data_IF_801924673931
#
_entry.id   IF_801924673931
#
_cell.length_a   1.000
_cell.length_b   1.000
_cell.length_c   1.000
_cell.angle_alpha   90.00
_cell.angle_beta   90.00
_cell.angle_gamma   90.00
#
_symmetry.space_group_name_H-M   'P 1'
#
loop_
_entity.id
_entity.type
_entity.pdbx_description
1 polymer ?
#
# COMPACT_ATOMS: atom_id res chain seq x y z
N UNK A 1 36.85 3.48 45.20
CA UNK A 1 36.58 5.07 45.54
C UNK A 1 36.25 5.95 44.27
N UNK A 2 35.14 6.15 43.69
CA UNK A 2 33.64 5.81 43.22
C UNK A 2 33.63 6.63 41.84
N UNK A 3 32.93 6.49 40.87
CA UNK A 3 31.00 6.44 41.45
C UNK A 3 30.43 6.07 39.97
N UNK A 4 29.06 5.83 40.11
CA UNK A 4 27.93 5.60 39.43
C UNK A 4 27.83 5.79 37.28
N UNK A 5 27.23 4.89 36.95
CA UNK A 5 25.69 5.29 36.79
C UNK A 5 24.82 3.83 36.92
N UNK A 6 23.98 3.61 37.77
CA UNK A 6 22.77 3.12 38.08
C UNK A 6 21.65 3.55 36.70
N UNK A 7 20.96 2.86 35.35
CA UNK A 7 19.58 3.12 35.07
C UNK A 7 19.85 1.54 35.14
N UNK A 8 18.03 1.39 36.18
CA UNK A 8 17.15 -0.22 36.07
C UNK A 8 16.21 0.12 35.52
N UNK A 9 15.99 -0.75 34.37
CA UNK A 9 14.42 -0.66 34.02
C UNK A 9 14.36 -1.88 33.83
N UNK A 10 14.00 -2.48 34.97
CA UNK A 10 13.40 -3.72 35.69
C UNK A 10 11.69 -3.71 35.22
N UNK A 11 11.14 -3.50 34.18
CA UNK A 11 10.00 -4.36 34.27
C UNK A 11 9.86 -4.95 32.44
N UNK A 12 10.00 -6.41 32.36
CA UNK A 12 9.40 -7.44 32.17
C UNK A 12 7.91 -7.69 32.89
N UNK A 13 7.30 -6.64 32.28
CA UNK A 13 6.00 -7.56 32.74
C UNK A 13 5.35 -8.55 32.02
N UNK A 14 5.58 -9.62 33.22
CA UNK A 14 5.34 -10.89 33.26
C UNK A 14 3.61 -11.00 32.87
N UNK A 15 2.98 -11.27 31.59
CA UNK A 15 1.36 -11.04 32.22
C UNK A 15 0.85 -12.29 32.51
N UNK A 16 1.69 -13.33 32.83
CA UNK A 16 1.56 -14.88 33.72
C UNK A 16 1.46 -14.45 35.26
N UNK A 17 2.38 -13.67 35.36
CA UNK A 17 2.57 -12.91 37.32
C UNK A 17 0.94 -12.46 37.41
N UNK A 18 1.01 -11.11 36.59
CA UNK A 18 -0.48 -10.00 36.66
C UNK A 18 -1.37 -11.07 36.83
N UNK A 19 -1.71 -11.72 35.76
CA UNK A 19 -2.64 -12.81 35.39
C UNK A 19 -2.93 -13.77 37.11
N UNK A 20 -1.69 -14.13 37.90
CA UNK A 20 -2.02 -15.05 39.25
C UNK A 20 -1.98 -13.88 40.05
N UNK A 21 -1.79 -12.70 39.98
CA UNK A 21 -1.73 -11.77 40.89
C UNK A 21 -3.76 -11.31 41.21
N UNK A 22 -3.89 -11.04 39.89
CA UNK A 22 -5.88 -10.64 39.85
C UNK A 22 -6.52 -12.03 39.94
N UNK A 23 -5.98 -13.17 39.91
CA UNK A 23 -6.82 -14.27 40.33
C UNK A 23 -6.71 -14.09 41.71
N UNK A 24 -5.52 -14.07 42.49
CA UNK A 24 -5.81 -14.71 43.89
C UNK A 24 -5.95 -13.35 44.67
N UNK A 25 -6.66 -11.86 44.33
CA UNK A 25 -6.89 -11.16 45.05
C UNK A 25 -8.04 -10.67 44.91
N UNK A 26 -9.05 -10.89 43.24
CA UNK A 26 -9.72 -10.15 43.14
C UNK A 26 -11.32 -10.92 43.98
N UNK A 27 -12.14 -10.35 44.25
CA UNK A 27 -13.97 -10.85 44.54
C UNK A 27 -14.47 -12.00 43.08
N UNK A 28 -14.96 -13.01 43.79
CA UNK A 28 -15.49 -13.64 42.50
C UNK A 28 -16.31 -13.35 41.35
N UNK A 29 -16.82 -11.91 41.67
CA UNK A 29 -17.03 -11.45 40.25
C UNK A 29 -15.99 -10.56 39.52
N UNK A 30 -14.87 -10.68 39.83
CA UNK A 30 -13.52 -10.15 38.64
C UNK A 30 -12.97 -11.36 38.27
N UNK A 31 -12.96 -11.92 38.77
CA UNK A 31 -12.05 -14.02 37.96
C UNK A 31 -13.22 -14.14 36.99
N UNK A 32 -14.73 -13.66 37.16
CA UNK A 32 -15.65 -14.10 36.26
C UNK A 32 -15.42 -12.70 35.29
N UNK A 33 -15.07 -11.86 35.88
CA UNK A 33 -15.28 -11.09 34.01
C UNK A 33 -13.49 -11.23 33.55
N UNK A 34 -12.83 -11.09 33.79
CA UNK A 34 -10.97 -12.05 33.51
C UNK A 34 -11.10 -13.10 32.92
N UNK A 35 -12.05 -14.00 33.28
CA UNK A 35 -12.46 -15.08 32.52
C UNK A 35 -12.66 -14.88 31.58
N UNK A 36 -14.32 -14.35 31.25
CA UNK A 36 -14.98 -13.49 30.21
C UNK A 36 -14.24 -13.15 29.16
N UNK A 37 -13.19 -12.19 29.49
CA UNK A 37 -12.45 -11.09 28.48
C UNK A 37 -11.29 -12.47 27.84
N UNK A 38 -10.48 -13.02 29.06
CA UNK A 38 -9.68 -14.03 28.31
C UNK A 38 -10.51 -15.41 27.44
N UNK A 39 -11.81 -15.80 27.53
CA UNK A 39 -12.17 -16.26 26.83
C UNK A 39 -13.07 -16.00 25.42
N UNK A 40 -13.10 -14.65 24.96
CA UNK A 40 -13.22 -13.67 24.32
C UNK A 40 -12.36 -13.50 23.31
N UNK A 41 -10.94 -13.62 24.50
CA UNK A 41 -9.71 -12.69 23.41
C UNK A 41 -9.38 -14.57 22.66
N UNK A 42 -9.28 -15.75 23.45
CA UNK A 42 -9.20 -17.19 22.54
C UNK A 42 -9.80 -17.39 21.30
N UNK A 43 -11.27 -16.85 21.87
CA UNK A 43 -12.55 -16.93 20.69
C UNK A 43 -12.08 -16.01 19.10
N UNK A 44 -11.37 -14.63 19.81
CA UNK A 44 -10.94 -13.84 18.60
C UNK A 44 -9.55 -14.15 17.75
N UNK A 45 -8.48 -14.65 18.63
CA UNK A 45 -7.32 -15.11 18.23
C UNK A 45 -7.74 -16.86 17.32
N UNK A 46 -8.38 -17.97 18.06
CA UNK A 46 -9.20 -19.00 17.35
C UNK A 46 -9.88 -18.41 15.92
N UNK A 47 -10.27 -17.36 15.78
CA UNK A 47 -11.41 -17.00 14.54
C UNK A 47 -9.70 -15.97 13.84
N UNK A 48 -9.26 -15.32 13.60
CA UNK A 48 -7.84 -14.90 13.26
C UNK A 48 -7.41 -15.84 13.00
N UNK A 49 -6.86 -17.08 13.28
CA UNK A 49 -6.35 -18.34 13.27
C UNK A 49 -6.91 -19.05 12.24
N UNK A 50 -8.35 -19.20 12.04
CA UNK A 50 -9.15 -20.08 11.18
C UNK A 50 -8.88 -19.10 9.60
N UNK A 51 -9.20 -18.04 9.88
CA UNK A 51 -9.48 -16.97 8.77
C UNK A 51 -7.79 -16.70 8.49
N UNK A 52 -7.06 -16.74 8.86
CA UNK A 52 -5.69 -17.08 8.19
C UNK A 52 -5.19 -18.41 7.32
N UNK A 53 -5.71 -19.53 8.25
CA UNK A 53 -5.62 -20.85 7.62
C UNK A 53 -6.59 -20.79 5.94
N UNK A 54 -7.65 -20.21 6.32
CA UNK A 54 -8.26 -20.15 4.99
C UNK A 54 -7.42 -19.51 3.41
N UNK A 55 -6.61 -18.56 3.92
CA UNK A 55 -5.70 -17.86 3.36
C UNK A 55 -4.67 -18.30 2.50
N UNK A 56 -4.59 -19.55 2.34
CA UNK A 56 -3.03 -20.01 1.77
C UNK A 56 -2.89 -19.45 0.34
N UNK A 57 -1.35 -19.38 -0.55
CA UNK A 57 -1.64 -18.94 -1.63
C UNK A 57 -1.49 -20.04 -2.41
N UNK A 58 -2.05 -20.27 -3.45
CA UNK A 58 -1.99 -21.42 -4.23
C UNK A 58 -0.91 -21.54 -5.05
N UNK A 59 -0.28 -22.67 -5.07
CA UNK A 59 1.11 -22.59 -5.85
C UNK A 59 0.69 -22.64 -6.81
N UNK A 60 1.03 -22.04 -7.72
CA UNK A 60 1.27 -22.66 -9.38
C UNK A 60 2.69 -22.48 -9.67
N UNK A 61 3.25 -23.00 -10.38
CA UNK A 61 4.47 -23.21 -10.71
C UNK A 61 4.82 -22.24 -11.86
N UNK A 62 6.20 -21.79 -12.30
CA UNK A 62 6.49 -20.94 -13.41
C UNK A 62 5.98 -21.15 -14.58
N UNK A 63 5.36 -20.15 -15.39
CA UNK A 63 5.26 -20.07 -16.94
C UNK A 63 6.05 -19.18 -17.73
N UNK A 64 6.59 -19.40 -18.53
CA UNK A 64 8.10 -18.55 -18.82
C UNK A 64 7.61 -17.78 -20.07
N UNK A 65 8.55 -16.34 -20.32
CA UNK A 65 8.42 -15.70 -20.77
C UNK A 65 8.22 -16.07 -22.64
N UNK A 66 6.93 -15.55 -23.03
CA UNK A 66 7.46 -15.45 -24.89
C UNK A 66 6.23 -14.32 -25.26
N UNK A 67 6.70 -13.19 -25.76
CA UNK A 67 5.59 -12.30 -26.81
C UNK A 67 4.32 -12.53 -26.66
N UNK A 68 3.29 -11.66 -26.11
CA UNK A 68 2.16 -11.23 -26.98
C UNK A 68 1.81 -9.80 -26.74
N UNK A 69 2.46 -8.56 -28.00
CA UNK A 69 2.00 -7.78 -27.86
C UNK A 69 0.25 -8.51 -28.38
N UNK A 70 -0.36 -9.00 -27.77
CA UNK A 70 -2.40 -8.75 -28.05
C UNK A 70 -2.63 -7.34 -27.75
N UNK A 71 -3.32 -7.37 -28.95
CA UNK A 71 -3.49 -5.82 -29.44
C UNK A 71 -4.87 -6.15 -28.68
N UNK A 72 -4.88 -5.33 -27.43
CA UNK A 72 -5.72 -4.49 -26.19
C UNK A 72 -7.00 -4.68 -27.39
N UNK A 73 -8.20 -5.15 -26.75
CA UNK A 73 -9.36 -4.78 -27.34
C UNK A 73 -9.69 -2.62 -27.36
N UNK A 74 -9.93 -2.62 -28.97
CA UNK A 74 -9.96 -0.94 -28.63
C UNK A 74 -10.83 0.13 -27.29
N UNK A 75 -11.76 -1.06 -26.92
CA UNK A 75 -12.21 -0.42 -25.33
C UNK A 75 -11.33 -0.09 -24.31
N UNK A 76 -10.59 -1.24 -24.10
CA UNK A 76 -9.51 -1.03 -23.25
C UNK A 76 -8.45 -0.24 -23.22
N UNK A 77 -8.21 -0.11 -24.43
CA UNK A 77 -6.78 0.87 -25.17
C UNK A 77 -7.44 2.29 -24.85
N UNK A 78 -8.71 2.64 -25.11
CA UNK A 78 -9.19 4.01 -25.23
C UNK A 78 -9.24 4.33 -23.55
N UNK A 79 -9.86 3.27 -22.37
CA UNK A 79 -9.64 3.65 -21.09
C UNK A 79 -8.73 3.33 -20.58
N UNK A 80 -7.63 3.33 -21.19
CA UNK A 80 -5.72 3.19 -20.69
C UNK A 80 -5.27 4.64 -21.17
N UNK A 81 -5.46 5.16 -22.18
CA UNK A 81 -5.63 6.36 -22.83
C UNK A 81 -6.04 7.67 -22.14
N UNK A 82 -7.36 7.34 -22.02
CA UNK A 82 -8.15 8.34 -20.68
C UNK A 82 -7.62 8.88 -19.46
N UNK A 83 -7.28 7.48 -19.11
CA UNK A 83 -6.72 7.38 -17.44
C UNK A 83 -5.10 8.02 -17.25
N UNK A 84 -4.55 7.57 -18.46
CA UNK A 84 -3.13 8.80 -18.64
C UNK A 84 -3.19 10.08 -18.71
N UNK A 85 -4.68 10.25 -19.94
CA UNK A 85 -3.98 11.43 -19.65
C UNK A 85 -4.95 12.52 -18.94
N UNK A 86 -5.39 12.05 -18.18
CA UNK A 86 -6.11 12.57 -16.89
C UNK A 86 -5.15 13.10 -15.96
N UNK A 87 -3.85 11.94 -16.00
CA UNK A 87 -2.87 12.38 -15.12
C UNK A 87 -2.18 13.32 -15.33
N UNK A 88 -1.67 13.25 -17.03
CA UNK A 88 -1.19 14.25 -17.77
C UNK A 88 -1.62 15.58 -17.87
N UNK A 89 -2.79 16.00 -17.74
CA UNK A 89 -3.45 17.17 -17.53
C UNK A 89 -3.55 17.96 -16.43
N UNK A 90 -3.57 16.68 -15.52
CA UNK A 90 -3.78 17.28 -13.49
C UNK A 90 -2.41 18.00 -13.62
N UNK A 91 -0.89 17.17 -13.74
CA UNK A 91 0.19 16.98 -13.34
C UNK A 91 0.63 18.74 -13.94
N UNK A 92 0.33 19.15 -15.73
CA UNK A 92 0.57 20.18 -16.14
C UNK A 92 -0.62 21.23 -15.90
N UNK A 93 -1.66 21.16 -15.08
CA UNK A 93 -2.71 22.23 -14.23
C UNK A 93 -3.33 22.50 -15.45
N UNK A 94 -3.52 21.78 -16.41
CA UNK A 94 -4.23 21.66 -17.63
C UNK A 94 -5.87 21.18 -17.29
N UNK A 95 -7.02 22.04 -17.49
CA UNK A 95 -8.14 21.67 -17.88
C UNK A 95 -8.68 19.83 -18.48
N UNK A 96 -8.92 19.15 -16.99
CA UNK A 96 -8.99 17.90 -17.19
C UNK A 96 -10.37 17.43 -17.01
N UNK A 97 -11.56 18.61 -16.80
CA UNK A 97 -13.28 18.06 -16.77
C UNK A 97 -13.73 17.23 -18.06
N UNK A 98 -13.20 17.33 -18.90
CA UNK A 98 -13.81 16.74 -20.12
C UNK A 98 -13.40 14.60 -19.97
N UNK A 99 -11.94 14.64 -19.46
CA UNK A 99 -11.48 13.41 -19.21
C UNK A 99 -12.10 12.82 -18.14
N UNK A 100 -12.42 13.60 -17.09
CA UNK A 100 -13.17 13.27 -16.04
C UNK A 100 -14.93 12.73 -15.83
N UNK A 101 -15.41 13.71 -17.01
CA UNK A 101 -16.83 13.35 -17.45
C UNK A 101 -16.92 12.19 -18.59
N UNK A 102 -15.71 11.83 -19.34
CA UNK A 102 -15.65 10.60 -20.30
C UNK A 102 -15.37 9.61 -19.49
N UNK A 103 -14.65 9.30 -18.42
CA UNK A 103 -14.10 8.29 -17.60
C UNK A 103 -15.35 7.85 -16.18
N UNK A 104 -16.25 9.12 -15.80
CA UNK A 104 -17.39 9.06 -15.30
C UNK A 104 -17.98 8.18 -16.10
N UNK A 105 -18.63 8.74 -17.10
CA UNK A 105 -19.54 8.27 -17.74
C UNK A 105 -19.36 6.57 -18.98
N UNK A 106 -18.50 5.87 -18.23
CA UNK A 106 -18.21 5.04 -18.61
C UNK A 106 -19.13 3.83 -17.65
N UNK A 107 -19.47 2.78 -18.28
CA UNK A 107 -20.48 1.52 -17.71
C UNK A 107 -19.76 1.04 -16.71
N UNK A 108 -19.84 0.53 -15.65
CA UNK A 108 -19.55 -1.08 -14.86
C UNK A 108 -18.96 -2.18 -15.64
N UNK A 109 -19.52 -2.26 -16.59
CA UNK A 109 -19.24 -3.33 -17.69
C UNK A 109 -18.32 -3.47 -18.62
N UNK A 110 -18.29 -1.68 -18.89
CA UNK A 110 -16.84 -1.89 -19.89
C UNK A 110 -15.70 -1.29 -19.22
N UNK A 111 -16.01 -1.16 -17.98
CA UNK A 111 -14.59 -1.14 -17.16
C UNK A 111 -13.93 -2.66 -16.91
N UNK A 112 -15.06 -3.25 -16.12
CA UNK A 112 -14.46 -4.81 -16.06
C UNK A 112 -14.43 -5.34 -16.76
N UNK A 113 -15.09 -5.67 -18.25
CA UNK A 113 -14.74 -6.18 -19.37
C UNK A 113 -13.10 -5.99 -19.96
N UNK A 114 -12.73 -4.26 -20.15
CA UNK A 114 -11.71 -3.53 -20.69
C UNK A 114 -10.24 -3.99 -19.96
N UNK A 115 -10.52 -3.89 -18.34
CA UNK A 115 -9.28 -3.89 -17.36
C UNK A 115 -8.97 -5.57 -16.81
N UNK A 116 -8.65 -6.82 -18.06
CA UNK A 116 -8.55 -8.36 -18.32
C UNK A 116 -7.57 -8.37 -17.09
N UNK A 117 -6.48 -7.77 -17.50
CA UNK A 117 -4.85 -8.37 -16.64
C UNK A 117 -4.93 -7.49 -16.04
N UNK A 118 -3.82 -7.43 -15.09
CA UNK A 118 -3.21 -6.69 -13.66
C UNK A 118 -2.22 -5.46 -14.67
N UNK A 119 -1.68 -5.73 -15.49
CA UNK A 119 -1.07 -4.79 -16.26
C UNK A 119 -1.81 -3.52 -17.05
N UNK A 120 -3.19 -3.83 -17.49
CA UNK A 120 -4.29 -2.90 -17.26
C UNK A 120 -4.94 -1.98 -16.00
N UNK A 121 -5.30 -3.35 -15.29
CA UNK A 121 -5.32 -2.81 -13.96
C UNK A 121 -4.80 -1.97 -13.51
N UNK A 122 -3.18 -2.19 -13.32
CA UNK A 122 -2.15 -1.80 -12.51
C UNK A 122 -2.17 0.48 -13.23
N UNK A 123 -2.15 -0.12 -14.40
CA UNK A 123 -1.90 1.29 -15.45
C UNK A 123 -2.83 2.29 -15.42
N UNK A 124 -4.54 1.47 -15.07
CA UNK A 124 -5.91 1.92 -14.94
C UNK A 124 -5.58 3.00 -13.86
N UNK A 125 -5.53 2.12 -12.55
CA UNK A 125 -5.57 2.51 -11.41
C UNK A 125 -4.78 3.49 -10.63
N UNK A 126 -3.48 3.29 -10.95
CA UNK A 126 -2.28 3.88 -10.27
C UNK A 126 -2.14 5.31 -11.57
N UNK A 127 -2.88 5.39 -12.49
CA UNK A 127 -2.80 6.73 -13.17
C UNK A 127 -4.26 7.29 -12.57
N UNK A 128 -5.54 7.03 -12.12
CA UNK A 128 -6.28 7.24 -11.66
C UNK A 128 -5.84 8.04 -10.08
N UNK A 129 -5.61 6.88 -9.52
CA UNK A 129 -5.12 7.49 -8.27
C UNK A 129 -4.26 8.71 -8.11
N UNK A 130 -3.29 8.51 -8.82
CA UNK A 130 -2.21 10.03 -8.90
C UNK A 130 -2.39 11.10 -9.19
N UNK A 131 -3.89 10.93 -9.69
CA UNK A 131 -4.85 12.28 -10.59
C UNK A 131 -5.48 12.48 -9.78
N UNK A 132 -6.40 11.60 -9.12
CA UNK A 132 -7.52 12.36 -7.91
C UNK A 132 -6.75 12.70 -6.93
N UNK A 133 -5.82 12.02 -6.32
CA UNK A 133 -4.67 12.43 -5.56
C UNK A 133 -4.74 14.49 -5.87
N UNK A 134 -4.15 14.75 -6.64
CA UNK A 134 -3.63 15.93 -6.94
C UNK A 134 -4.88 16.99 -7.32
N UNK A 135 -6.45 16.14 -7.82
CA UNK A 135 -7.65 17.21 -7.70
C UNK A 135 -7.89 17.25 -6.39
N UNK A 136 -7.91 15.88 -5.52
CA UNK A 136 -8.46 16.29 -4.08
C UNK A 136 -8.00 17.15 -2.89
N UNK A 137 -6.55 17.05 -3.47
CA UNK A 137 -5.67 18.29 -2.96
C UNK A 137 -5.33 19.83 -3.44
N UNK A 138 -5.42 19.90 -4.26
CA UNK A 138 -5.68 21.57 -5.01
C UNK A 138 -6.65 21.97 -5.16
N UNK A 139 -7.46 21.11 -6.48
CA UNK A 139 -9.17 21.92 -6.46
C UNK A 139 -10.05 21.45 -5.51
N UNK A 140 -10.01 20.82 -4.36
CA UNK A 140 -10.90 20.23 -3.15
C UNK A 140 -10.60 20.66 -2.18
N UNK A 141 -9.19 20.92 -1.69
CA UNK A 141 -8.22 21.37 -0.80
C UNK A 141 -9.03 20.16 0.60
N UNK A 142 -8.65 19.15 -0.37
CA UNK A 142 -8.65 18.39 0.98
C UNK A 142 -7.69 17.84 1.73
N UNK A 143 -8.04 17.70 3.33
CA UNK A 143 -6.74 17.57 3.76
C UNK A 143 -7.00 16.08 4.54
N UNK A 144 -5.94 15.02 5.27
CA UNK A 144 -6.07 13.90 5.72
C UNK A 144 -7.38 13.96 7.09
N UNK A 145 -7.80 12.94 6.82
CA UNK A 145 -7.92 12.05 6.95
C UNK A 145 -8.63 11.73 5.35
N UNK A 146 -9.64 12.62 5.56
CA UNK A 146 -10.75 12.78 4.41
C UNK A 146 -10.43 13.15 3.25
N UNK A 147 -9.24 13.36 2.42
CA UNK A 147 -8.43 13.43 1.07
C UNK A 147 -8.29 11.32 0.46
N UNK A 148 -8.22 10.77 1.45
CA UNK A 148 -7.95 9.03 0.94
C UNK A 148 -9.49 8.41 1.39
N UNK A 149 -10.23 8.78 2.10
CA UNK A 149 -11.29 8.27 2.38
C UNK A 149 -12.96 8.72 1.82
N UNK A 150 -13.04 9.33 1.64
CA UNK A 150 -14.08 10.12 1.00
C UNK A 150 -14.43 9.61 -0.50
N UNK A 151 -15.56 9.04 -0.62
CA UNK A 151 -16.06 8.76 -2.03
C UNK A 151 -16.30 9.93 -3.28
N UNK A 152 -15.21 10.04 -3.60
CA UNK A 152 -15.21 11.57 -4.31
C UNK A 152 -14.55 11.49 -5.53
N UNK A 153 -14.27 10.26 -6.03
CA UNK A 153 -13.49 9.49 -7.49
C UNK A 153 -14.37 9.01 -8.31
N UNK A 154 -15.21 9.93 -9.54
CA UNK A 154 -16.43 8.96 -9.97
C UNK A 154 -15.44 8.16 -11.07
N UNK A 155 -16.04 7.25 -11.46
CA UNK A 155 -15.21 6.36 -12.41
C UNK A 155 -16.65 5.19 -13.15
N UNK A 156 -17.10 5.23 -14.33
CA UNK A 156 -17.81 4.10 -14.61
C UNK A 156 -19.44 4.10 -13.65
N UNK A 157 -19.86 5.11 -13.44
CA UNK A 157 -20.71 5.18 -12.46
C UNK A 157 -20.49 4.84 -11.30
N UNK A 158 -19.74 4.40 -11.02
CA UNK A 158 -19.41 4.81 -9.17
C UNK A 158 -18.57 5.37 -8.42
N UNK A 159 -18.86 5.44 -6.75
CA UNK A 159 -18.30 6.57 -6.74
C UNK A 159 -16.62 5.79 -5.37
N UNK A 160 -15.67 6.32 -5.77
CA UNK A 160 -14.58 5.32 -5.05
C UNK A 160 -14.08 6.34 -4.05
N UNK A 161 -12.97 6.09 -3.16
CA UNK A 161 -11.87 6.62 -2.28
C UNK A 161 -10.58 6.11 -3.08
N UNK A 162 -9.59 6.82 -2.23
CA UNK A 162 -8.22 6.64 -2.66
C UNK A 162 -8.25 5.55 -2.01
N UNK A 163 -8.58 5.42 -1.20
CA UNK A 163 -8.58 3.41 -0.07
C UNK A 163 -8.87 2.60 -1.04
N UNK A 164 -9.88 2.72 -1.43
CA UNK A 164 -10.79 1.66 -2.26
C UNK A 164 -10.04 1.53 -3.55
N UNK A 165 -9.01 2.53 -3.96
CA UNK A 165 -8.04 2.22 -5.13
C UNK A 165 -6.84 1.34 -4.98
N UNK A 166 -6.53 2.04 -3.57
CA UNK A 166 -5.21 1.58 -3.14
C UNK A 166 -5.11 0.08 -2.55
N UNK A 167 -5.86 0.35 -1.17
CA UNK A 167 -6.23 -0.81 -0.45
C UNK A 167 -7.28 -1.88 -0.83
N UNK A 168 -8.38 -1.51 -1.62
CA UNK A 168 -9.49 -2.49 -2.12
C UNK A 168 -9.13 -3.08 -3.52
N UNK A 169 -8.00 -2.72 -4.43
CA UNK A 169 -7.96 -2.48 -5.90
C UNK A 169 -6.64 -3.20 -6.29
N UNK A 170 -5.56 -2.28 -5.99
CA UNK A 170 -4.31 -2.86 -6.06
C UNK A 170 -3.49 -3.74 -5.22
N UNK A 171 -3.96 -3.33 -3.97
CA UNK A 171 -3.30 -4.29 -2.67
C UNK A 171 -4.51 -5.70 -2.83
N UNK A 172 -5.76 -5.67 -3.60
CA UNK A 172 -6.32 -6.59 -3.38
C UNK A 172 -7.11 -7.00 -1.75
N UNK A 173 -8.15 -5.97 -1.86
CA UNK A 173 -8.59 -5.97 -0.32
C UNK A 173 -8.12 -5.86 0.68
N UNK A 174 -6.60 -5.18 0.73
CA UNK A 174 -6.06 -5.35 2.15
C UNK A 174 -6.22 -4.39 3.10
N UNK A 175 -6.27 -4.94 4.34
CA UNK A 175 -7.00 -3.92 5.75
C UNK A 175 -5.62 -2.73 5.78
N UNK A 176 -5.65 -1.41 5.49
CA UNK A 176 -4.61 -0.16 5.46
C UNK A 176 -3.81 -0.36 7.00
N UNK A 177 -4.78 -1.23 8.48
CA UNK A 177 -3.88 -0.78 9.37
C UNK A 177 -3.45 -2.49 9.73
N UNK A 178 -3.22 -3.29 8.67
CA UNK A 178 -3.01 -4.47 9.23
C UNK A 178 -1.38 -4.82 8.52
N UNK A 179 -0.89 -3.65 8.54
CA UNK A 179 0.75 -3.69 7.88
C UNK A 179 0.48 -4.91 6.35
N UNK A 180 -0.15 -4.81 5.93
CA UNK A 180 -0.54 -5.89 4.39
C UNK A 180 -0.82 -7.73 4.97
N UNK A 181 -0.90 -7.47 6.46
CA UNK A 181 -1.04 -9.28 6.74
C UNK A 181 -2.61 -9.59 6.91
N UNK A 182 -3.50 -8.60 6.82
CA UNK A 182 -4.90 -8.76 6.91
C UNK A 182 -6.01 -8.66 5.57
N UNK A 183 -6.81 -9.19 5.28
CA UNK A 183 -7.98 -8.52 4.30
C UNK A 183 -8.81 -8.02 4.94
N UNK A 184 -9.06 -6.84 4.10
CA UNK A 184 -10.58 -5.82 4.37
C UNK A 184 -11.66 -6.72 4.95
N UNK A 185 -12.80 -6.51 6.10
CA UNK A 185 -13.42 -7.03 6.23
C UNK A 185 -14.57 -6.56 5.33
N UNK A 186 -15.01 -8.06 4.82
CA UNK A 186 -16.45 -7.74 3.80
C UNK A 186 -16.10 -6.59 2.98
N UNK A 187 -15.13 -6.95 2.04
CA UNK A 187 -15.06 -5.79 0.60
C UNK A 187 -16.08 -6.07 -0.32
N UNK A 188 -16.67 -4.92 -0.94
CA UNK A 188 -17.60 -4.50 -1.50
C UNK A 188 -17.54 -5.41 -2.88
N UNK A 189 -18.37 -6.60 -3.53
CA UNK A 189 -18.20 -7.07 -4.62
C UNK A 189 -17.64 -6.34 -5.62
N UNK A 190 -18.10 -5.22 -6.14
CA UNK A 190 -17.57 -4.29 -7.38
C UNK A 190 -15.87 -4.46 -7.37
N UNK A 191 -15.52 -4.06 -5.69
CA UNK A 191 -14.41 -3.59 -5.97
C UNK A 191 -13.46 -5.31 -5.86
N UNK A 192 -13.89 -6.25 -5.21
CA UNK A 192 -13.20 -7.44 -5.60
C UNK A 192 -13.02 -7.69 -7.22
N UNK A 193 -14.42 -7.43 -7.85
CA UNK A 193 -14.33 -7.92 -9.14
C UNK A 193 -13.28 -7.07 -10.39
N UNK A 194 -12.73 -5.85 -9.96
CA UNK A 194 -12.20 -4.74 -9.82
C UNK A 194 -10.57 -4.48 -9.81
N UNK A 195 -10.33 -5.63 -8.59
CA UNK A 195 -9.20 -5.56 -8.14
C UNK A 195 -8.60 -6.42 -8.76
N UNK A 196 -7.07 -6.25 -8.61
CA UNK A 196 -5.82 -7.19 -9.33
C UNK A 196 -5.98 -8.51 -9.12
N UNK A 197 -5.02 -9.69 -9.76
CA UNK A 197 -5.24 -10.74 -9.26
C UNK A 197 -4.32 -11.24 -8.23
N UNK A 198 -2.35 -10.32 -8.85
CA UNK A 198 -1.67 -10.52 -7.52
C UNK A 198 -1.23 -8.89 -7.57
N UNK A 199 -0.55 -9.08 -5.22
CA UNK A 199 -0.16 -7.28 -5.45
C UNK A 199 1.04 -7.46 -6.02
N UNK A 200 1.25 -6.46 -6.40
CA UNK A 200 2.44 -5.66 -6.98
C UNK A 200 2.90 -4.50 -5.97
N UNK A 201 4.29 -4.75 -5.00
CA UNK A 201 4.54 -4.30 -4.23
C UNK A 201 5.35 -2.65 -4.95
N UNK A 202 5.07 -2.63 -6.18
CA UNK A 202 6.22 -1.72 -6.63
C UNK A 202 4.97 -0.70 -6.61
N UNK A 203 3.92 -0.85 -6.52
CA UNK A 203 2.57 0.52 -6.89
C UNK A 203 2.82 1.64 -5.64
N UNK A 204 3.29 0.72 -4.39
CA UNK A 204 3.70 1.76 -3.30
C UNK A 204 5.04 2.96 -3.44
N UNK A 205 5.45 2.78 -4.21
CA UNK A 205 6.26 3.79 -4.72
C UNK A 205 6.04 4.63 -5.82
N UNK A 206 4.59 4.27 -6.61
CA UNK A 206 4.37 4.52 -7.34
C UNK A 206 2.81 5.45 -7.37
N UNK A 207 2.38 5.50 -5.95
CA UNK A 207 1.61 5.98 -5.40
C UNK A 207 1.91 7.57 -4.73
N UNK A 208 1.24 8.70 -4.82
CA UNK A 208 1.00 9.93 -4.22
C UNK A 208 2.66 10.35 -5.03
N UNK A 209 3.18 9.83 -5.90
CA UNK A 209 4.94 9.92 -6.23
C UNK A 209 4.67 11.97 -6.89
N UNK A 210 4.71 12.78 -5.72
CA UNK A 210 5.43 14.27 -5.67
C UNK A 210 5.60 14.65 -4.96
N UNK A 211 7.02 13.42 -4.64
CA UNK A 211 8.39 13.79 -3.75
C UNK A 211 9.18 14.22 -4.62
N UNK A 212 10.08 14.94 -4.19
CA UNK A 212 11.75 15.73 -4.94
C UNK A 212 12.36 13.98 -5.31
N UNK A 213 12.15 12.91 -4.73
CA UNK A 213 12.78 11.55 -5.52
C UNK A 213 11.99 10.87 -6.02
N UNK A 214 11.49 11.07 -6.52
CA UNK A 214 10.39 10.42 -7.71
C UNK A 214 10.94 10.73 -9.31
N UNK A 215 10.72 9.47 -10.18
CA UNK A 215 10.92 9.85 -11.50
C UNK A 215 10.13 10.60 -12.05
N UNK A 216 10.46 11.25 -13.07
CA UNK A 216 9.73 12.32 -14.25
C UNK A 216 8.95 11.43 -14.96
N UNK A 217 7.76 10.79 -14.48
CA UNK A 217 6.72 9.82 -14.88
C UNK A 217 5.81 10.52 -15.35
N UNK A 218 5.56 11.07 -16.13
CA UNK A 218 4.04 12.07 -16.86
C UNK A 218 2.93 11.21 -16.41
N UNK A 219 3.17 9.89 -16.81
CA UNK A 219 1.55 9.03 -16.39
C UNK A 219 2.85 7.77 -17.07
N UNK A 220 1.62 6.52 -16.71
CA UNK A 220 1.64 5.29 -16.42
C UNK A 220 1.21 4.71 -18.27
N UNK A 221 1.25 3.84 -18.71
CA UNK A 221 0.94 2.90 -20.27
C UNK A 221 0.84 1.19 -19.53
N UNK A 222 0.58 0.89 -20.40
CA UNK A 222 0.08 -0.49 -20.63
C UNK A 222 1.53 -1.22 -20.79
N UNK A 223 2.10 -0.86 -21.89
CA UNK A 223 3.15 -1.49 -22.24
C UNK A 223 4.75 -0.85 -21.56
N UNK A 224 4.44 -0.07 -20.90
CA UNK A 224 5.68 0.54 -20.27
C UNK A 224 5.33 0.08 -18.46
N UNK A 225 4.41 -0.78 -18.46
CA UNK A 225 3.52 -0.72 -16.94
C UNK A 225 5.07 -1.04 -15.98
N UNK A 226 4.99 -2.15 -16.53
CA UNK A 226 6.68 -3.08 -15.15
C UNK A 226 7.78 -1.92 -15.12
N UNK A 227 8.50 -1.69 -16.01
CA UNK A 227 9.63 -0.68 -16.58
C UNK A 227 9.54 0.73 -15.34
N UNK A 228 8.07 1.06 -15.82
CA UNK A 228 7.77 2.50 -15.13
C UNK A 228 7.71 2.27 -13.53
N UNK A 229 7.14 1.03 -13.10
CA UNK A 229 7.56 0.94 -11.56
C UNK A 229 8.30 0.68 -11.06
N UNK A 230 9.36 -0.64 -12.18
CA UNK A 230 10.71 -0.66 -11.82
C UNK A 230 11.62 1.18 -11.42
N UNK A 231 11.05 1.76 -12.23
CA UNK A 231 11.72 3.03 -12.36
C UNK A 231 11.12 3.85 -11.20
N UNK A 232 10.17 4.21 -10.63
CA UNK A 232 9.46 4.51 -9.42
C UNK A 232 10.03 3.62 -8.44
N UNK A 233 10.23 2.65 -8.51
CA UNK A 233 11.08 1.91 -7.15
C UNK A 233 12.41 2.15 -7.03
N UNK A 234 13.25 2.53 -7.85
CA UNK A 234 14.63 2.66 -7.97
C UNK A 234 14.70 3.82 -7.21
N UNK A 235 14.36 5.25 -8.32
CA UNK A 235 14.06 6.06 -7.49
C UNK A 235 13.92 6.49 -6.53
N UNK A 236 12.58 6.14 -5.72
CA UNK A 236 12.39 6.24 -4.81
C UNK A 236 13.21 5.67 -3.21
N UNK A 237 13.61 4.25 -3.66
CA UNK A 237 14.60 3.04 -2.48
C UNK A 237 15.91 4.32 -2.54
N UNK A 238 16.43 5.16 -4.12
CA UNK A 238 17.86 5.57 -3.99
C UNK A 238 17.35 7.16 -3.08
N UNK A 239 16.39 7.58 -3.32
CA UNK A 239 16.29 8.86 -3.00
C UNK A 239 15.74 9.07 -1.38
N UNK A 240 15.45 7.63 -0.78
CA UNK A 240 14.42 7.75 0.87
C UNK A 240 15.70 6.62 1.57
N UNK A 241 16.28 6.56 0.97
CA UNK A 241 17.39 5.32 1.95
C UNK A 241 18.83 6.15 1.81
N UNK A 242 19.16 5.79 3.53
CA UNK A 242 20.65 5.93 3.95
C UNK A 242 21.29 4.75 4.29
N UNK A 243 22.67 4.79 3.91
CA UNK A 243 23.28 3.49 4.37
C UNK A 243 24.25 4.26 4.86
N UNK A 244 24.81 3.38 6.18
CA UNK A 244 25.76 3.79 6.87
C UNK A 244 26.65 2.37 7.11
N UNK A 245 27.82 2.20 6.49
CA UNK A 245 28.38 1.30 6.30
C UNK A 245 29.47 0.86 7.78
N UNK A 246 29.28 1.84 8.31
CA UNK A 246 30.60 1.46 9.49
C UNK A 246 29.63 1.03 10.66
N UNK A 247 28.47 1.46 10.67
CA UNK A 247 27.40 0.64 11.67
C UNK A 247 26.71 -0.23 10.90
N UNK A 248 26.75 -0.94 9.95
CA UNK A 248 26.10 -1.83 9.12
C UNK A 248 24.54 -1.62 9.00
N UNK A 249 24.33 -0.22 8.97
CA UNK A 249 22.87 0.15 9.01
C UNK A 249 22.16 0.59 7.25
N UNK A 250 20.87 0.41 7.18
CA UNK A 250 19.70 0.52 6.33
C UNK A 250 18.82 1.61 7.50
N UNK A 251 18.91 2.78 6.89
CA UNK A 251 18.16 3.45 7.20
C UNK A 251 16.86 3.47 5.98
N UNK A 252 16.01 3.46 5.57
CA UNK A 252 14.60 2.93 4.59
C UNK A 252 13.69 4.03 5.20
N UNK A 253 12.59 4.03 4.19
CA UNK A 253 11.33 4.90 4.81
C UNK A 253 10.16 4.28 5.41
N UNK A 254 9.55 5.03 6.15
CA UNK A 254 8.45 4.10 7.13
C UNK A 254 7.23 3.27 5.90
N UNK A 255 7.32 3.86 5.16
CA UNK A 255 5.76 2.63 3.81
C UNK A 255 6.50 1.72 3.68
N UNK A 256 8.00 0.94 3.65
CA UNK A 256 8.27 -0.48 4.01
C UNK A 256 7.89 -0.76 5.23
N UNK A 257 7.77 0.06 6.41
CA UNK A 257 6.97 -0.72 7.48
C UNK A 257 5.95 -0.68 7.61
N UNK A 258 4.74 -0.10 6.57
CA UNK A 258 3.17 0.45 6.81
C UNK A 258 2.78 -1.19 6.13
N UNK A 259 3.49 -1.13 4.71
CA UNK A 259 3.35 -2.34 3.99
C UNK A 259 4.01 -3.29 3.83
N UNK A 260 4.67 -3.74 5.37
CA UNK A 260 5.92 -5.16 5.38
C UNK A 260 5.35 -6.20 5.15
N UNK A 261 4.47 -6.72 4.56
CA UNK A 261 3.89 -8.44 4.31
C UNK A 261 4.00 -8.31 2.44
N UNK A 262 3.74 -7.01 2.11
CA UNK A 262 3.72 -6.73 0.68
C UNK A 262 5.06 -6.82 0.16
N UNK A 263 5.79 -6.25 1.10
CA UNK A 263 7.58 -6.12 0.29
C UNK A 263 8.48 -8.08 0.44
N UNK A 264 7.22 -8.45 1.46
CA UNK A 264 7.72 -9.82 2.06
C UNK A 264 8.80 -10.01 3.74
N UNK A 265 8.30 -9.01 4.10
CA UNK A 265 8.82 -8.59 5.08
C UNK A 265 10.28 -8.07 5.50
N UNK A 266 10.87 -8.14 6.50
CA UNK A 266 12.37 -7.59 6.76
C UNK A 266 13.20 -7.99 5.68
N UNK A 267 13.27 -9.20 5.50
CA UNK A 267 13.93 -10.41 4.12
C UNK A 267 13.90 -9.81 3.01
N UNK A 268 12.54 -9.81 2.54
CA UNK A 268 12.19 -9.25 1.07
C UNK A 268 12.59 -7.59 1.20
N UNK A 269 12.30 -6.71 1.80
CA UNK A 269 13.21 -5.00 2.03
C UNK A 269 14.41 -6.11 1.83
N UNK A 270 15.22 -6.24 2.62
CA UNK A 270 16.96 -6.67 2.36
C UNK A 270 16.70 -6.58 0.74
N UNK A 271 16.42 -7.94 0.33
CA UNK A 271 16.85 -8.49 -0.84
C UNK A 271 16.17 -7.12 -2.22
N UNK A 272 15.09 -6.30 -1.97
CA UNK A 272 14.50 -4.87 -2.22
C UNK A 272 16.17 -4.29 -2.61
N UNK A 273 16.49 -3.89 -1.23
CA UNK A 273 17.89 -3.03 -1.31
C UNK A 273 19.22 -3.73 -2.36
N UNK A 274 19.27 -4.78 -1.65
CA UNK A 274 20.11 -5.55 -2.62
C UNK A 274 19.81 -5.58 -4.24
N UNK A 275 18.96 -5.83 -4.64
CA UNK A 275 18.27 -5.78 -6.14
C UNK A 275 18.54 -3.61 -6.68
N UNK A 276 18.34 -3.25 -6.14
CA UNK A 276 18.15 -2.14 -6.17
C UNK A 276 19.86 -1.25 -6.23
N UNK A 277 20.42 -1.75 -5.08
CA UNK A 277 22.25 -1.23 -4.75
C UNK A 277 22.63 -1.79 -5.83
N UNK A 278 22.58 -3.28 -6.74
CA UNK A 278 23.38 -4.26 -6.26
C UNK A 278 24.68 -4.75 -5.43
N UNK A 279 24.24 -4.49 -4.67
CA UNK A 279 24.71 -4.79 -3.10
C UNK A 279 24.59 -5.86 -2.29
N UNK A 280 25.19 -6.59 -1.59
CA UNK A 280 25.03 -7.34 -0.21
C UNK A 280 24.42 -6.65 1.02
N UNK A 281 23.75 -7.33 1.51
CA UNK A 281 22.80 -6.18 2.58
C UNK A 281 22.77 -7.13 3.82
N UNK A 282 23.10 -8.72 3.89
CA UNK A 282 22.66 -9.71 4.80
C UNK A 282 23.38 -9.69 5.97
N UNK A 283 24.53 -8.78 6.36
CA UNK A 283 24.68 -7.99 7.25
C UNK A 283 23.98 -6.52 8.24
N UNK A 284 22.99 -6.34 7.60
CA UNK A 284 22.77 -4.61 7.83
C UNK A 284 20.90 -4.50 8.53
N UNK A 285 21.67 -3.67 10.09
CA UNK A 285 20.40 -3.77 10.49
C UNK A 285 19.42 -2.62 9.63
N UNK A 286 18.02 -3.20 9.80
CA UNK A 286 17.28 -2.42 8.91
C UNK A 286 16.20 -1.22 10.52
N UNK A 287 16.64 0.04 10.07
CA UNK A 287 15.62 1.19 10.89
C UNK A 287 14.88 1.73 9.27
N UNK A 288 13.99 2.15 10.04
CA UNK A 288 12.68 3.05 9.60
C UNK A 288 12.87 4.77 9.91
N UNK A 289 12.92 5.38 9.04
CA UNK A 289 12.88 7.15 9.00
C UNK A 289 11.57 7.62 9.91
N UNK A 290 11.46 8.35 10.65
CA UNK A 290 10.33 9.58 10.75
C UNK A 290 9.91 9.49 9.35
N UNK A 291 8.65 9.32 9.15
CA UNK A 291 7.64 9.47 7.98
C UNK A 291 7.27 11.15 8.52
N UNK A 292 7.79 12.31 7.69
CA UNK A 292 7.31 13.49 7.45
C UNK A 292 6.68 13.84 6.50
N UNK A 293 5.09 13.92 7.24
CA UNK A 293 3.59 14.05 6.31
C UNK A 293 3.81 15.24 5.34
N UNK A 294 4.52 16.24 5.80
CA UNK A 294 4.25 17.47 5.04
C UNK A 294 5.22 17.76 4.08
N UNK A 295 6.11 16.66 3.61
CA UNK A 295 6.98 16.74 2.24
C UNK A 295 6.16 16.46 1.07
N UNK A 296 5.09 16.14 1.13
CA UNK A 296 4.21 15.33 0.14
C UNK A 296 3.51 16.55 -0.36
N UNK A 297 3.16 17.85 0.20
CA UNK A 297 2.70 18.79 -0.61
C UNK A 297 3.01 19.86 -1.21
N UNK A 298 4.55 20.14 -0.81
CA UNK A 298 5.15 21.20 -1.62
C UNK A 298 5.97 20.95 -3.03
N UNK A 299 5.62 19.71 -3.19
CA UNK A 299 6.27 19.46 -4.30
C UNK A 299 5.71 19.35 -6.15
N UNK A 300 4.41 19.99 -5.67
CA UNK A 300 3.37 19.65 -7.01
C UNK A 300 3.72 21.19 -7.62
N UNK A 301 4.41 22.47 -7.04
CA UNK A 301 4.65 23.55 -7.69
C UNK A 301 5.94 24.57 -8.25
N UNK A 302 6.75 23.46 -8.90
CA UNK A 302 8.02 23.49 -8.98
C UNK A 302 8.44 23.10 -10.22
#
# INVERSE_FOLDING_TARGET
>A
MPTALKYNLKYQFNLISLLDEILNLGSLKIKIYVLKLLVLLLALCCFIAVWCYGAQPVNKSQMDSCNTASMINPMADSMLKLSGELLYKVKIKADSKAVEKALSGLTYNQLFKGLKNDAAKKTFWVNMYNAWYQILAIRLNKTRPKIFTEQLIPVAGLSLSLDDIEHGILRKYRWKWSMGYLPQFLPQKTIKELAVDSIDYRIHFALNCGAKSCPPIAFYRYDKIDQQLDMATVSFMKGESVIDDDKKILTVSKILSWFKRDFGGSNGIRALMTKVFKRDFTGYSIQFNDYNWDKDLGNFDE
#
